data_IF_203561305053
#
_entry.id   IF_203561305053
#
_cell.length_a   1.000
_cell.length_b   1.000
_cell.length_c   1.000
_cell.angle_alpha   90.00
_cell.angle_beta   90.00
_cell.angle_gamma   90.00
#
_symmetry.space_group_name_H-M   'P 1'
#
loop_
_entity.id
_entity.type
_entity.pdbx_description
1 polymer ?
#
# COMPACT_ATOMS: atom_id res chain seq x y z
N UNK A 1 24.58 -2.92 -24.05
CA UNK A 1 24.09 -1.85 -23.12
C UNK A 1 22.69 -1.58 -23.38
N UNK A 2 21.31 -2.48 -23.10
CA UNK A 2 20.41 -2.44 -23.81
C UNK A 2 19.68 -1.52 -22.42
N UNK A 3 19.28 -0.63 -22.43
CA UNK A 3 18.54 0.33 -22.40
C UNK A 3 16.93 0.11 -22.29
N UNK A 4 16.87 -0.38 -20.90
CA UNK A 4 15.20 -0.83 -20.64
C UNK A 4 14.86 0.38 -20.60
N UNK A 5 13.99 0.78 -21.46
CA UNK A 5 12.94 1.80 -21.60
C UNK A 5 11.49 1.09 -21.10
N UNK A 6 10.98 1.82 -19.65
CA UNK A 6 9.94 1.22 -18.94
C UNK A 6 8.85 0.86 -20.18
N UNK A 7 8.47 0.34 -20.19
CA UNK A 7 7.36 -0.15 -21.38
C UNK A 7 6.17 0.18 -19.93
N UNK A 8 5.05 1.39 -19.98
CA UNK A 8 4.38 2.01 -19.12
C UNK A 8 2.84 1.33 -20.07
N UNK A 9 2.92 0.53 -19.81
CA UNK A 9 1.47 -0.40 -19.96
C UNK A 9 0.94 -1.34 -18.48
N UNK A 10 -0.12 -1.54 -19.11
CA UNK A 10 -0.52 -2.78 -17.54
C UNK A 10 -0.09 -3.63 -17.51
N UNK A 11 0.48 -4.66 -18.41
CA UNK A 11 1.68 -5.33 -18.39
C UNK A 11 2.91 -5.09 -17.81
N UNK A 12 3.24 -4.19 -18.24
CA UNK A 12 4.78 -3.87 -17.29
C UNK A 12 4.68 -3.59 -15.32
N UNK A 13 3.62 -3.17 -15.37
CA UNK A 13 2.80 -3.33 -13.60
C UNK A 13 3.11 -4.34 -13.17
N UNK A 14 2.36 -5.74 -13.81
CA UNK A 14 1.85 -6.88 -13.22
C UNK A 14 3.95 -7.68 -13.81
N UNK A 15 4.63 -7.34 -14.80
CA UNK A 15 5.85 -7.47 -14.78
C UNK A 15 6.48 -7.44 -13.53
N UNK A 16 6.43 -5.82 -12.87
CA UNK A 16 7.22 -4.82 -12.14
C UNK A 16 6.76 -5.66 -10.75
N UNK A 17 5.50 -5.86 -10.22
CA UNK A 17 4.85 -6.82 -9.10
C UNK A 17 5.63 -8.28 -9.30
N UNK A 18 5.48 -9.29 -10.01
CA UNK A 18 6.47 -10.16 -10.27
C UNK A 18 7.92 -10.33 -10.21
N UNK A 19 8.36 -9.39 -10.61
CA UNK A 19 9.97 -9.46 -10.31
C UNK A 19 10.09 -8.21 -8.78
N UNK A 20 9.32 -7.93 -8.09
CA UNK A 20 9.67 -7.43 -6.82
C UNK A 20 9.36 -8.66 -5.50
N UNK A 21 8.07 -9.34 -6.34
CA UNK A 21 7.86 -10.78 -5.34
C UNK A 21 8.60 -11.91 -5.36
N UNK A 22 9.66 -11.95 -6.25
CA UNK A 22 10.46 -12.72 -6.29
C UNK A 22 11.88 -12.55 -5.54
N UNK A 23 12.22 -11.35 -5.56
CA UNK A 23 13.38 -10.68 -4.39
C UNK A 23 12.98 -11.11 -2.75
N UNK A 24 14.31 -11.65 -2.28
CA UNK A 24 14.16 -12.07 -1.00
C UNK A 24 13.97 -10.59 0.08
N UNK A 25 12.74 -11.36 0.87
CA UNK A 25 12.55 -10.33 1.85
C UNK A 25 11.68 -9.09 1.53
N UNK A 26 11.22 -9.35 0.44
CA UNK A 26 9.36 -8.82 0.00
C UNK A 26 8.35 -9.33 0.49
N UNK A 27 7.68 -9.19 1.37
CA UNK A 27 6.49 -9.45 1.93
C UNK A 27 5.35 -9.05 1.06
N UNK A 28 5.33 -8.11 0.23
CA UNK A 28 3.93 -7.31 -0.45
C UNK A 28 4.16 -6.16 -0.89
N UNK A 29 3.54 -6.10 -1.95
CA UNK A 29 3.82 -4.95 -2.81
C UNK A 29 2.37 -4.21 -2.73
N UNK A 30 2.17 -3.45 -3.11
CA UNK A 30 0.87 -2.38 -3.15
C UNK A 30 1.25 -1.05 -3.96
N UNK A 31 -0.06 -1.04 -5.16
CA UNK A 31 0.11 0.19 -6.09
C UNK A 31 -0.99 0.77 -5.70
N UNK A 32 -1.15 2.02 -5.84
CA UNK A 32 -2.33 2.95 -5.58
C UNK A 32 -2.01 3.78 -6.68
N UNK A 33 -3.21 4.60 -7.05
CA UNK A 33 -3.62 5.79 -7.71
C UNK A 33 -3.16 6.66 -7.45
N UNK A 34 -2.42 7.31 -8.34
CA UNK A 34 -1.57 8.75 -7.46
C UNK A 34 -2.32 9.67 -7.52
N UNK A 35 -3.32 9.98 -7.58
CA UNK A 35 -4.75 10.86 -7.65
C UNK A 35 -5.87 10.63 -6.40
N UNK A 36 -6.33 9.51 -6.55
CA UNK A 36 -7.43 9.30 -5.99
C UNK A 36 -7.22 8.31 -4.47
N UNK A 37 -5.46 7.57 -4.57
CA UNK A 37 -5.22 6.92 -3.55
C UNK A 37 -5.85 5.28 -3.52
N UNK A 38 -6.77 5.14 -4.61
CA UNK A 38 -7.38 3.80 -4.87
C UNK A 38 -6.33 2.48 -5.35
N UNK A 39 -6.88 1.51 -4.57
CA UNK A 39 -5.47 0.65 -4.52
C UNK A 39 -5.97 -0.36 -6.31
N UNK A 40 -4.89 -0.07 -6.98
CA UNK A 40 -5.19 -0.46 -8.37
C UNK A 40 -4.40 -2.24 -8.45
N UNK A 41 -3.47 -2.41 -7.70
CA UNK A 41 -2.82 -3.68 -7.83
C UNK A 41 -2.49 -4.00 -6.40
N UNK A 42 -2.49 -5.30 -6.26
CA UNK A 42 -1.74 -6.08 -4.51
C UNK A 42 -1.02 -7.34 -4.90
N UNK A 43 -0.27 -7.39 -4.29
CA UNK A 43 0.80 -8.85 -4.62
C UNK A 43 1.63 -9.22 -3.34
N UNK A 44 1.44 -10.67 -2.44
CA UNK A 44 2.20 -10.88 -1.68
C UNK A 44 1.38 -11.23 -0.49
N UNK A 45 1.69 -11.58 0.45
CA UNK A 45 1.18 -12.11 2.13
C UNK A 45 0.48 -10.19 2.77
N UNK A 46 -0.63 -9.92 3.05
CA UNK A 46 -1.24 -8.62 3.68
C UNK A 46 -1.68 -8.71 4.90
N UNK A 47 -1.46 -10.09 5.41
CA UNK A 47 -1.73 -9.75 6.67
C UNK A 47 -1.36 -9.62 7.98
N UNK A 48 -0.19 -8.42 7.29
CA UNK A 48 0.63 -7.22 8.05
C UNK A 48 -0.27 -5.78 8.36
N UNK A 49 -1.47 -6.30 7.11
CA UNK A 49 -2.13 -4.82 7.46
C UNK A 49 -2.99 -5.05 8.14
N UNK A 50 -3.46 -5.89 8.33
CA UNK A 50 -4.77 -6.28 9.51
C UNK A 50 -4.96 -6.03 10.73
N UNK A 51 -4.22 -4.89 10.99
CA UNK A 51 -3.58 -3.84 12.00
C UNK A 51 -5.35 -3.45 12.83
N UNK A 52 -6.60 -3.75 12.59
CA UNK A 52 -8.01 -3.45 12.78
C UNK A 52 -8.70 -4.37 13.65
N UNK A 53 -7.75 -5.65 13.93
CA UNK A 53 -9.03 -6.76 14.73
C UNK A 53 -8.46 -6.83 16.24
N UNK A 54 -7.15 -6.29 16.26
CA UNK A 54 -6.68 -6.50 18.08
C UNK A 54 -7.29 -5.26 18.70
N UNK A 55 -8.93 -5.03 19.17
CA UNK A 55 -9.85 -4.97 20.65
C UNK A 55 -10.81 -4.56 20.06
N UNK A 56 -11.62 -5.67 19.98
CA UNK A 56 -13.06 -6.05 20.77
C UNK A 56 -12.98 -7.68 21.28
N UNK A 57 -12.22 -7.67 22.05
CA UNK A 57 -12.08 -8.94 23.07
C UNK A 57 -12.39 -8.18 24.92
N UNK A 58 -13.51 -7.75 24.47
CA UNK A 58 -14.48 -7.73 25.74
C UNK A 58 -15.55 -8.17 25.47
N UNK A 59 -16.32 -9.02 26.16
CA UNK A 59 -17.48 -10.11 25.77
C UNK A 59 -18.75 -9.33 26.71
N UNK A 60 -19.79 -9.39 25.96
CA UNK A 60 -21.52 -8.58 26.66
C UNK A 60 -22.05 -8.83 25.41
N UNK A 61 -22.91 -9.70 25.35
CA UNK A 61 -24.05 -9.71 24.58
C UNK A 61 -25.76 -8.62 24.42
N UNK A 62 -25.94 -7.95 23.60
CA UNK A 62 -27.61 -8.11 23.53
C UNK A 62 -27.92 -7.98 22.06
N UNK A 63 -28.88 -8.55 22.39
CA UNK A 63 -29.97 -8.77 20.76
C UNK A 63 -30.44 -7.61 20.36
N UNK A 64 -30.87 -8.06 18.87
CA UNK A 64 -31.80 -7.49 17.87
C UNK A 64 -31.88 -6.90 16.74
N UNK A 65 -33.26 -8.38 15.69
CA UNK A 65 -33.61 -9.00 14.74
C UNK A 65 -33.49 -7.56 13.88
N UNK A 66 -33.47 -7.75 12.32
CA UNK A 66 -33.99 -7.30 11.31
C UNK A 66 -33.28 -7.67 10.04
N UNK A 67 -34.28 -8.65 9.10
CA UNK A 67 -33.31 -8.11 7.72
C UNK A 67 -33.16 -7.59 6.76
N UNK A 68 -32.56 -7.17 5.75
CA UNK A 68 -32.55 -6.93 4.57
C UNK A 68 -31.42 -7.96 3.50
N UNK A 69 -31.55 -8.82 2.66
CA UNK A 69 -30.62 -9.11 1.91
C UNK A 69 -30.22 -8.52 0.45
N UNK A 70 -29.25 -7.85 0.31
CA UNK A 70 -28.72 -7.35 -0.95
C UNK A 70 -27.77 -7.98 -1.21
N UNK A 71 -27.53 -9.08 -2.23
CA UNK A 71 -26.68 -9.97 -2.45
C UNK A 71 -25.89 -8.83 -3.73
N UNK A 72 -24.49 -8.10 -3.25
CA UNK A 72 -23.90 -7.26 -3.98
C UNK A 72 -22.46 -8.17 -4.33
N UNK A 73 -22.06 -9.20 -5.08
CA UNK A 73 -21.15 -9.41 -5.86
C UNK A 73 -19.84 -8.11 -5.36
N UNK A 74 -18.82 -8.21 -4.75
CA UNK A 74 -17.86 -7.38 -4.80
C UNK A 74 -16.37 -7.72 -3.61
N UNK A 75 -15.36 -7.71 -4.23
CA UNK A 75 -14.18 -8.98 -3.58
C UNK A 75 -13.79 -8.10 -2.17
N UNK A 76 -14.12 -8.78 -1.07
CA UNK A 76 -13.90 -8.24 0.23
C UNK A 76 -12.15 -8.04 0.20
N UNK A 77 -12.18 -6.99 -0.53
CA UNK A 77 -10.61 -6.11 0.00
C UNK A 77 -10.91 -5.79 0.91
N UNK A 78 -9.31 -6.69 2.10
CA UNK A 78 -9.72 -6.39 3.69
C UNK A 78 -9.51 -4.91 4.34
N UNK A 79 -10.31 -4.86 4.75
CA UNK A 79 -11.22 -3.33 4.81
C UNK A 79 -9.34 -2.73 5.77
N UNK A 80 -9.03 -3.07 6.47
CA UNK A 80 -6.94 -2.80 6.75
C UNK A 80 -6.24 -2.38 5.99
N UNK A 81 -6.39 -2.73 4.72
CA UNK A 81 -5.77 -2.62 3.55
C UNK A 81 -6.27 -1.46 2.73
N UNK A 82 -7.24 -0.94 2.98
CA UNK A 82 -7.89 0.38 2.52
C UNK A 82 -7.11 1.36 3.42
N UNK A 83 -7.68 1.50 4.37
CA UNK A 83 -6.91 2.42 5.57
C UNK A 83 -5.39 2.15 5.49
N UNK A 84 -4.67 1.20 5.29
CA UNK A 84 -3.72 1.47 5.39
C UNK A 84 -2.92 2.47 4.12
N UNK A 85 -3.91 2.28 2.72
CA UNK A 85 -3.50 3.05 1.65
C UNK A 85 -3.75 4.45 1.92
N UNK A 86 -4.91 4.22 2.69
CA UNK A 86 -5.36 6.13 2.61
C UNK A 86 -4.38 6.66 3.52
N UNK A 87 -3.60 5.71 4.32
CA UNK A 87 -2.61 6.21 4.96
C UNK A 87 -1.35 6.74 4.62
N UNK A 88 -1.03 5.52 4.41
CA UNK A 88 0.15 5.82 3.08
C UNK A 88 -0.14 6.92 2.02
N UNK A 89 -0.84 7.02 1.42
CA UNK A 89 -0.94 7.88 0.61
C UNK A 89 -1.26 9.76 1.06
N UNK A 90 -1.85 9.38 2.26
CA UNK A 90 -2.00 11.14 3.05
C UNK A 90 -0.62 11.36 3.25
N UNK A 91 -0.10 10.65 3.71
CA UNK A 91 1.38 10.38 4.46
C UNK A 91 2.90 11.24 3.19
N UNK A 92 2.49 10.79 2.00
CA UNK A 92 3.28 10.77 1.07
C UNK A 92 3.05 12.53 0.40
N UNK A 93 1.18 12.35 0.35
CA UNK A 93 1.00 14.07 0.23
C UNK A 93 1.80 14.74 1.34
N UNK A 94 1.85 14.59 2.38
CA UNK A 94 2.28 15.55 3.73
C UNK A 94 3.72 15.75 3.42
N UNK A 95 4.11 14.68 2.89
CA UNK A 95 5.64 15.07 2.99
C UNK A 95 5.95 15.35 1.69
N UNK A 96 5.10 15.16 0.28
CA UNK A 96 5.97 16.18 -0.90
C UNK A 96 5.47 17.63 -0.37
N UNK A 97 4.50 18.15 0.08
CA UNK A 97 4.22 19.41 0.41
C UNK A 97 5.29 19.96 1.37
N UNK A 98 5.87 18.93 2.56
CA UNK A 98 7.19 19.59 2.80
C UNK A 98 8.45 19.93 2.49
N UNK A 99 8.23 19.48 1.15
CA UNK A 99 9.30 19.29 -0.30
C UNK A 99 9.06 20.29 -0.48
N UNK A 100 8.00 21.37 -1.16
CA UNK A 100 7.77 22.03 -1.71
C UNK A 100 7.90 23.04 -1.30
N UNK A 101 7.70 23.14 0.12
CA UNK A 101 7.72 24.07 1.46
C UNK A 101 9.40 24.76 1.34
N UNK A 102 10.20 23.93 1.51
CA UNK A 102 11.59 23.77 1.30
C UNK A 102 12.02 24.63 0.33
N UNK A 103 11.70 24.08 -0.80
CA UNK A 103 12.29 24.39 -2.37
C UNK A 103 11.29 24.18 -3.21
N UNK A 104 11.03 24.84 -4.11
CA UNK A 104 9.51 24.68 -5.10
C UNK A 104 9.85 23.71 -6.34
N UNK A 105 11.56 24.06 -6.56
CA UNK A 105 12.36 23.17 -7.43
C UNK A 105 11.72 21.94 -7.31
N UNK A 106 12.23 21.27 -6.14
CA UNK A 106 12.42 20.01 -5.74
C UNK A 106 11.26 19.11 -5.77
N UNK A 107 11.47 17.92 -5.41
CA UNK A 107 10.46 17.08 -5.54
C UNK A 107 10.45 15.65 -4.90
N UNK A 108 9.57 15.21 -4.13
CA UNK A 108 9.73 13.96 -3.60
C UNK A 108 9.95 12.59 -4.35
N UNK A 109 11.04 11.91 -4.16
CA UNK A 109 11.55 10.91 -5.14
C UNK A 109 11.53 9.25 -4.23
N UNK A 110 11.60 9.56 -3.28
CA UNK A 110 12.04 8.30 -2.16
C UNK A 110 11.54 8.26 -0.71
N UNK A 111 10.24 7.36 0.37
CA UNK A 111 10.24 7.51 1.08
C UNK A 111 10.49 6.00 1.79
N UNK A 112 11.55 5.95 2.51
CA UNK A 112 11.87 4.73 3.33
C UNK A 112 11.84 4.44 4.90
N UNK A 113 10.77 4.07 5.03
CA UNK A 113 10.20 3.84 6.93
C UNK A 113 10.34 2.30 7.24
N UNK A 114 11.72 2.54 8.05
CA UNK A 114 12.30 0.62 8.62
C UNK A 114 11.52 1.06 10.25
N UNK A 115 11.25 0.12 10.37
CA UNK A 115 10.56 -0.28 11.98
C UNK A 115 11.02 -1.25 12.41
N UNK A 116 10.86 -1.58 13.00
CA UNK A 116 11.90 -3.17 13.94
C UNK A 116 11.18 -4.60 13.48
N UNK A 117 9.94 -4.37 13.13
CA UNK A 117 9.40 -5.60 12.36
C UNK A 117 9.61 -5.82 10.56
N UNK A 118 9.38 -4.10 10.01
CA UNK A 118 9.13 -4.08 8.42
C UNK A 118 9.51 -2.98 8.01
N UNK A 119 10.06 -2.67 6.56
CA UNK A 119 10.23 -1.56 6.08
C UNK A 119 9.78 -1.29 5.04
N UNK A 120 9.19 -0.12 4.92
CA UNK A 120 8.32 0.59 3.97
C UNK A 120 9.18 1.16 2.54
N UNK A 121 9.24 0.88 1.90
CA UNK A 121 9.86 1.68 0.61
C UNK A 121 8.56 1.96 -0.20
N UNK A 122 8.68 3.39 -0.48
CA UNK A 122 7.64 4.01 -1.02
C UNK A 122 8.35 4.84 -2.31
N UNK A 123 7.79 4.53 -3.31
CA UNK A 123 8.52 5.45 -4.71
C UNK A 123 7.25 5.89 -5.35
N UNK A 124 7.13 7.31 -5.53
CA UNK A 124 6.01 8.43 -5.67
C UNK A 124 6.34 8.46 -7.22
N UNK A 125 5.40 7.85 -8.04
CA UNK A 125 5.75 8.30 -9.69
C UNK A 125 4.27 8.97 -10.17
N UNK A 126 4.69 9.78 -10.91
CA UNK A 126 3.35 10.94 -11.65
C UNK A 126 2.08 9.98 -11.90
N UNK A 127 1.92 8.54 -12.41
CA UNK A 127 1.04 7.76 -12.29
C UNK A 127 0.51 6.71 -11.59
N UNK A 128 1.21 6.42 -10.52
CA UNK A 128 0.77 5.97 -9.33
C UNK A 128 1.74 5.80 -7.94
N UNK A 129 1.97 5.08 -7.52
CA UNK A 129 2.47 5.16 -5.90
C UNK A 129 2.63 3.55 -5.97
N UNK A 130 4.02 3.06 -6.03
CA UNK A 130 4.71 2.35 -5.23
C UNK A 130 4.97 1.75 -3.41
N UNK A 131 4.24 0.89 -3.48
CA UNK A 131 4.50 0.97 -1.92
C UNK A 131 5.12 -1.10 -1.86
N UNK A 132 6.39 -1.11 -1.22
CA UNK A 132 7.02 -2.41 -1.36
C UNK A 132 7.25 -2.42 0.21
N UNK A 133 6.86 -3.32 0.85
CA UNK A 133 7.05 -3.98 1.97
C UNK A 133 7.87 -4.78 2.71
N UNK A 134 9.11 -4.71 2.93
CA UNK A 134 10.14 -5.46 3.43
C UNK A 134 9.87 -6.16 4.51
N UNK A 135 10.62 -7.52 5.11
CA UNK A 135 10.93 -8.09 6.33
C UNK A 135 12.41 -7.24 6.86
N UNK A 136 12.37 -6.70 8.25
CA UNK A 136 13.81 -6.37 8.40
C UNK A 136 14.34 -7.26 8.91
N UNK A 137 15.88 -8.20 8.77
CA UNK A 137 15.93 -8.72 9.43
C UNK A 137 16.23 -8.33 10.98
N UNK A 138 16.33 -9.13 12.08
CA UNK A 138 16.64 -8.97 13.62
C UNK A 138 17.54 -7.69 13.64
N UNK A 139 17.45 -6.84 13.98
CA UNK A 139 19.49 -6.05 14.19
C UNK A 139 20.20 -7.08 15.24
#
# INVERSE_FOLDING_TARGET
>A
MADATPTNGPDALDETLKRLSNKPGVKATVILDRVTGAILRTSGQLSSFNAATLQTSGGGSFSGEGAAAQQQNGEEQPQGLEDFAAKVWNWVNASGTLVLDLDTEDELKLLRLRTKKQELVIVPDPKYLLIVVHDTPPA
#
